data_IF_090919211686
#
_entry.id   IF_090919211686
#
_cell.length_a   1.000
_cell.length_b   1.000
_cell.length_c   1.000
_cell.angle_alpha   90.00
_cell.angle_beta   90.00
_cell.angle_gamma   90.00
#
_symmetry.space_group_name_H-M   'P 1'
#
loop_
_entity.id
_entity.type
_entity.pdbx_description
1 polymer ?
#
# COMPACT_ATOMS: atom_id res chain seq x y z
N UNK A 1 0.43 -47.90 -32.80
CA UNK A 1 0.21 -46.95 -33.41
C UNK A 1 -1.53 -46.91 -33.22
N UNK A 2 -2.09 -46.16 -32.54
CA UNK A 2 -3.05 -46.03 -31.98
C UNK A 2 -3.47 -44.50 -31.68
N UNK A 3 -4.20 -43.56 -32.64
CA UNK A 3 -4.02 -42.35 -32.72
C UNK A 3 -5.10 -41.81 -31.72
N UNK A 4 -4.90 -40.47 -31.01
CA UNK A 4 -5.86 -40.46 -30.03
C UNK A 4 -6.40 -39.03 -30.75
N UNK A 5 -7.92 -38.85 -31.10
CA UNK A 5 -8.89 -37.93 -30.97
C UNK A 5 -9.13 -36.73 -30.26
N UNK A 6 -8.79 -35.33 -30.07
CA UNK A 6 -9.60 -35.18 -29.24
C UNK A 6 -11.04 -34.81 -29.35
N UNK A 7 -12.31 -35.00 -28.87
CA UNK A 7 -13.47 -34.77 -28.56
C UNK A 7 -13.54 -33.25 -28.66
N UNK A 8 -13.74 -32.04 -29.12
CA UNK A 8 -14.24 -30.95 -28.18
C UNK A 8 -15.56 -30.99 -27.71
N UNK A 9 -15.67 -30.91 -26.52
CA UNK A 9 -16.46 -31.04 -25.25
C UNK A 9 -16.96 -29.25 -25.44
N UNK A 10 -18.20 -29.05 -25.86
CA UNK A 10 -18.78 -27.61 -26.20
C UNK A 10 -19.80 -27.94 -24.99
N UNK A 11 -19.28 -27.48 -23.64
CA UNK A 11 -20.05 -26.58 -22.35
C UNK A 11 -20.23 -25.63 -22.95
N UNK A 12 -21.85 -25.27 -22.15
CA UNK A 12 -22.35 -23.68 -22.93
C UNK A 12 -21.64 -22.78 -21.71
N UNK A 13 -20.81 -21.54 -22.28
CA UNK A 13 -20.49 -20.88 -21.45
C UNK A 13 -21.80 -20.24 -20.26
N UNK A 14 -21.26 -20.24 -19.05
CA UNK A 14 -22.22 -20.04 -17.62
C UNK A 14 -21.83 -18.37 -17.80
N UNK A 15 -22.94 -17.94 -18.29
CA UNK A 15 -23.23 -16.25 -17.90
C UNK A 15 -22.42 -15.50 -16.52
N UNK A 16 -21.43 -14.62 -17.05
CA UNK A 16 -21.05 -14.19 -16.29
C UNK A 16 -22.32 -13.30 -14.75
N UNK A 17 -22.13 -13.47 -13.97
CA UNK A 17 -23.40 -12.49 -13.43
C UNK A 17 -22.86 -10.86 -13.46
N UNK A 18 -24.15 -10.22 -13.96
CA UNK A 18 -23.83 -8.75 -14.35
C UNK A 18 -23.00 -8.07 -12.75
N UNK A 19 -22.28 -7.11 -13.36
CA UNK A 19 -21.32 -6.32 -12.74
C UNK A 19 -22.82 -5.74 -11.50
N UNK A 20 -22.70 -6.05 -10.18
CA UNK A 20 -23.27 -4.84 -9.83
C UNK A 20 -22.21 -3.86 -9.36
N UNK A 21 -22.88 -2.58 -10.11
CA UNK A 21 -22.14 -1.59 -9.60
C UNK A 21 -21.61 -1.56 -7.80
N UNK A 22 -20.13 -1.28 -7.56
CA UNK A 22 -20.29 -1.12 -6.16
C UNK A 22 -20.96 0.63 -5.48
N UNK A 23 -21.94 -0.71 -4.68
CA UNK A 23 -22.54 0.78 -3.78
C UNK A 23 -21.65 1.23 -3.26
N UNK A 24 -21.99 3.11 -3.29
CA UNK A 24 -21.23 4.27 -2.37
C UNK A 24 -20.75 3.64 -1.34
N UNK A 25 -19.78 2.75 -0.82
CA UNK A 25 -19.28 2.71 0.20
C UNK A 25 -18.12 3.97 0.04
N UNK A 26 -18.64 4.80 1.50
CA UNK A 26 -17.57 6.14 1.21
C UNK A 26 -16.16 5.87 1.75
N UNK A 27 -15.67 5.11 0.74
CA UNK A 27 -14.09 4.60 1.15
C UNK A 27 -13.52 5.92 0.18
N UNK A 28 -12.48 6.78 0.89
CA UNK A 28 -12.04 8.24 0.21
C UNK A 28 -10.81 7.15 -0.69
N UNK A 29 -11.28 7.60 -1.92
CA UNK A 29 -10.50 7.77 -3.63
C UNK A 29 -9.48 8.50 -2.48
N UNK A 30 -8.82 8.26 -1.65
CA UNK A 30 -6.96 8.98 -0.99
C UNK A 30 -6.59 7.59 -0.98
N UNK A 31 -5.19 7.55 -2.03
CA UNK A 31 -3.92 7.34 -1.61
C UNK A 31 -3.37 5.90 -1.16
N UNK A 32 -4.64 5.11 -0.92
CA UNK A 32 -4.38 3.47 -0.86
C UNK A 32 -3.40 2.84 -1.51
N UNK A 33 -2.74 2.07 -0.79
CA UNK A 33 -1.32 1.25 -2.06
C UNK A 33 -1.95 0.21 -2.14
N UNK A 34 -2.36 -0.51 -3.46
CA UNK A 34 -3.45 -0.84 -4.08
C UNK A 34 -2.56 -2.61 -3.80
N UNK A 35 -1.12 -2.85 -3.42
CA UNK A 35 -0.51 -3.88 -3.65
C UNK A 35 -1.01 -4.10 -1.96
N UNK A 36 -0.98 -3.36 -0.98
CA UNK A 36 -1.50 -4.02 0.35
C UNK A 36 -3.11 -4.45 0.02
N UNK A 37 -3.91 -4.22 -0.44
CA UNK A 37 -4.77 -4.47 -0.83
C UNK A 37 -5.07 -5.80 -1.87
N UNK A 38 -4.27 -5.95 -2.40
CA UNK A 38 -4.35 -6.98 -3.85
C UNK A 38 -3.92 -8.15 -3.07
N UNK A 39 -2.61 -8.05 -2.19
CA UNK A 39 -1.82 -9.26 -1.29
C UNK A 39 -2.87 -10.04 -0.62
N UNK A 40 -3.12 -9.75 0.38
CA UNK A 40 -4.74 -10.29 1.15
C UNK A 40 -5.82 -10.96 0.25
N UNK A 41 -6.41 -10.07 -0.84
CA UNK A 41 -7.54 -10.22 -1.24
C UNK A 41 -7.72 -11.06 -2.75
N UNK A 42 -6.94 -10.98 -3.21
CA UNK A 42 -6.44 -11.24 -4.52
C UNK A 42 -5.26 -12.63 -4.38
N UNK A 43 -4.14 -11.72 -4.70
CA UNK A 43 -3.24 -12.63 -5.12
C UNK A 43 -3.14 -14.03 -3.83
N UNK A 44 -2.54 -13.62 -2.45
CA UNK A 44 -2.44 -14.67 -1.46
C UNK A 44 -3.78 -15.79 -1.84
N UNK A 45 -4.75 -15.12 -1.65
CA UNK A 45 -6.28 -15.00 -1.61
C UNK A 45 -6.29 -16.96 -2.95
N UNK A 46 -6.10 -16.56 -4.05
CA UNK A 46 -5.72 -17.57 -5.23
C UNK A 46 -4.71 -18.48 -5.04
N UNK A 47 -3.56 -17.99 -4.44
CA UNK A 47 -2.68 -19.23 -4.35
C UNK A 47 -3.11 -20.07 -3.67
N UNK A 48 -3.58 -19.52 -2.15
CA UNK A 48 -3.98 -20.69 -1.91
C UNK A 48 -4.84 -21.76 -1.94
N UNK A 49 -6.27 -21.02 -2.61
CA UNK A 49 -7.54 -21.72 -3.36
C UNK A 49 -6.64 -22.85 -4.13
N UNK A 50 -5.39 -22.39 -5.08
CA UNK A 50 -5.20 -23.30 -5.98
C UNK A 50 -4.19 -24.45 -5.77
N UNK A 51 -3.24 -24.00 -4.08
CA UNK A 51 -2.61 -24.92 -3.56
C UNK A 51 -3.60 -26.32 -2.63
N UNK A 52 -5.06 -25.74 -2.41
CA UNK A 52 -5.76 -26.57 -1.77
C UNK A 52 -5.69 -27.44 -2.75
N UNK A 53 -6.16 -27.02 -4.11
CA UNK A 53 -7.03 -27.76 -5.60
C UNK A 53 -6.29 -28.63 -6.04
N UNK A 54 -4.56 -28.62 -5.20
CA UNK A 54 -3.30 -29.02 -5.81
C UNK A 54 -2.87 -30.12 -4.96
N UNK A 55 -3.73 -29.71 -3.93
CA UNK A 55 -2.65 -31.18 -2.14
C UNK A 55 -1.57 -29.93 -2.18
N UNK A 56 -1.03 -28.85 -2.24
CA UNK A 56 0.20 -28.45 -1.99
C UNK A 56 -0.03 -27.62 -0.83
N UNK A 57 1.12 -28.74 0.25
CA UNK A 57 1.14 -27.58 1.57
C UNK A 57 1.26 -26.35 1.85
N UNK A 58 2.48 -25.49 0.77
CA UNK A 58 3.16 -24.54 1.00
C UNK A 58 3.24 -23.75 -0.35
N UNK A 59 2.50 -22.55 -0.48
CA UNK A 59 2.67 -21.24 -1.78
C UNK A 59 4.01 -20.59 -1.77
N UNK A 60 5.07 -20.69 -2.75
CA UNK A 60 5.75 -19.60 -2.79
C UNK A 60 5.44 -18.44 -3.80
N UNK A 61 6.17 -17.30 -3.37
CA UNK A 61 6.22 -16.32 -4.34
C UNK A 61 7.59 -15.30 -4.46
N UNK A 62 8.02 -14.64 -5.40
CA UNK A 62 9.29 -13.72 -5.20
C UNK A 62 9.04 -12.33 -4.83
N UNK A 63 8.23 -12.28 -3.76
CA UNK A 63 8.75 -11.38 -2.17
C UNK A 63 10.03 -11.25 -2.06
N UNK A 64 10.94 -9.89 -1.73
CA UNK A 64 11.74 -9.95 -1.39
C UNK A 64 11.66 -9.45 0.35
N UNK A 65 11.29 -10.90 1.41
CA UNK A 65 11.01 -10.87 2.51
C UNK A 65 11.02 -12.41 3.06
N UNK A 66 11.00 -12.06 4.60
CA UNK A 66 11.36 -13.54 5.11
C UNK A 66 10.46 -13.44 6.23
N UNK A 67 10.47 -14.79 6.50
CA UNK A 67 9.56 -15.71 7.83
C UNK A 67 10.65 -15.63 8.86
N UNK A 68 9.99 -14.98 9.93
CA UNK A 68 10.54 -15.86 11.01
C UNK A 68 9.29 -16.53 12.25
N UNK A 69 9.17 -17.32 12.43
CA UNK A 69 8.45 -17.96 13.36
C UNK A 69 9.42 -17.84 15.22
N UNK A 70 8.44 -16.99 16.21
CA UNK A 70 8.39 -16.84 17.38
C UNK A 70 7.17 -16.87 17.90
N UNK A 71 7.75 -17.29 19.26
CA UNK A 71 6.24 -18.10 19.98
C UNK A 71 5.07 -18.52 19.11
N UNK A 72 5.05 -19.61 18.44
CA UNK A 72 3.82 -19.75 17.59
C UNK A 72 3.27 -18.99 16.74
N UNK A 73 4.26 -17.79 16.32
CA UNK A 73 3.38 -16.90 15.63
C UNK A 73 4.39 -16.45 14.32
N UNK A 74 4.19 -16.30 13.52
CA UNK A 74 4.74 -16.25 12.07
C UNK A 74 4.85 -14.66 11.65
N UNK A 75 6.16 -14.28 11.40
CA UNK A 75 6.25 -12.72 11.45
C UNK A 75 6.71 -12.40 10.22
N UNK A 76 6.64 -11.58 9.25
CA UNK A 76 7.31 -11.23 8.32
C UNK A 76 8.19 -10.21 8.68
N UNK A 77 9.47 -10.57 7.89
CA UNK A 77 10.98 -9.92 8.37
C UNK A 77 11.49 -9.26 6.95
N UNK A 78 11.70 -7.69 7.16
CA UNK A 78 12.38 -6.65 5.70
C UNK A 78 13.52 -8.11 5.20
N UNK A 79 13.45 -7.86 4.16
CA UNK A 79 14.48 -8.98 2.61
C UNK A 79 15.53 -8.07 3.34
N UNK A 80 17.02 -9.18 2.83
CA UNK A 80 17.86 -8.64 2.73
C UNK A 80 18.89 -7.71 2.27
N UNK A 81 18.08 -7.23 0.58
CA UNK A 81 18.32 -6.22 0.17
C UNK A 81 17.12 -5.15 0.48
N UNK A 82 17.59 -4.12 1.11
CA UNK A 82 16.75 -3.12 1.95
C UNK A 82 16.17 -2.20 0.62
N UNK A 83 16.25 -2.26 -0.65
CA UNK A 83 16.21 -1.19 -1.76
C UNK A 83 15.06 -2.25 -2.15
N UNK A 84 14.82 -3.08 -2.24
CA UNK A 84 13.62 -4.25 -3.01
C UNK A 84 12.82 -4.61 -1.46
N UNK A 85 12.84 -4.69 -0.45
CA UNK A 85 12.28 -4.83 0.59
C UNK A 85 10.33 -5.17 0.32
N UNK A 86 9.92 -5.64 0.70
CA UNK A 86 8.48 -5.40 0.33
C UNK A 86 7.72 -6.07 1.52
N UNK A 87 8.65 -6.10 3.24
CA UNK A 87 7.61 -6.38 3.66
C UNK A 87 6.26 -5.10 4.14
N UNK A 88 6.93 -4.24 3.80
CA UNK A 88 5.43 -3.27 4.14
C UNK A 88 4.52 -3.60 3.48
N UNK A 89 4.23 -4.46 2.30
CA UNK A 89 3.40 -4.60 1.24
C UNK A 89 2.52 -5.73 1.57
N UNK A 90 3.30 -6.13 2.86
CA UNK A 90 2.34 -8.02 3.28
C UNK A 90 1.61 -7.36 4.86
N UNK A 91 1.47 -7.03 5.40
CA UNK A 91 1.30 -6.67 6.99
C UNK A 91 -0.33 -6.91 7.23
N UNK A 92 -0.85 -7.01 6.04
CA UNK A 92 -2.40 -7.70 6.50
C UNK A 92 -2.59 -9.18 6.13
N UNK A 93 -1.11 -10.35 5.52
CA UNK A 93 -1.69 -11.29 5.93
C UNK A 93 -2.08 -11.65 7.32
N UNK A 94 -2.73 -12.82 7.04
CA UNK A 94 -3.36 -13.08 7.99
C UNK A 94 -2.10 -14.82 8.55
N UNK A 95 -2.44 -15.01 9.82
CA UNK A 95 -1.32 -16.24 10.22
C UNK A 95 -1.46 -17.57 9.55
N UNK A 96 -2.83 -17.58 9.52
CA UNK A 96 -3.47 -18.96 8.31
C UNK A 96 -2.50 -19.09 6.83
N UNK A 97 -2.69 -18.09 6.31
CA UNK A 97 -1.56 -17.72 5.05
C UNK A 97 -0.15 -17.51 5.20
N UNK A 98 0.34 -17.07 6.67
CA UNK A 98 1.72 -17.13 6.37
C UNK A 98 2.33 -18.73 6.70
N UNK A 99 1.62 -19.13 7.62
CA UNK A 99 2.32 -20.37 8.04
C UNK A 99 2.13 -21.34 6.40
N UNK A 100 2.06 -21.06 5.32
CA UNK A 100 1.56 -21.59 4.37
C UNK A 100 2.85 -20.86 3.45
N UNK A 101 3.09 -20.02 3.23
CA UNK A 101 4.32 -18.84 2.71
C UNK A 101 5.69 -19.38 2.40
N UNK A 102 6.73 -19.38 1.45
CA UNK A 102 7.89 -19.51 1.38
C UNK A 102 8.34 -17.98 0.44
N UNK A 103 9.06 -17.03 0.93
CA UNK A 103 9.44 -16.71 0.28
C UNK A 103 10.86 -16.56 -0.07
N UNK A 104 11.42 -17.43 -1.34
CA UNK A 104 12.57 -17.48 -1.64
C UNK A 104 13.80 -16.67 -1.79
N UNK A 105 13.25 -15.65 -2.23
CA UNK A 105 14.04 -14.31 -2.55
C UNK A 105 14.42 -13.38 -1.64
N UNK A 106 13.98 -13.62 -0.57
CA UNK A 106 14.10 -12.83 1.00
C UNK A 106 15.29 -12.78 1.67
N UNK A 107 16.34 -13.67 1.38
CA UNK A 107 17.84 -13.89 1.18
C UNK A 107 18.74 -13.18 0.57
N UNK A 108 18.40 -12.62 -0.85
CA UNK A 108 19.20 -12.63 -2.21
C UNK A 108 18.89 -11.25 -2.03
N UNK A 109 19.60 -10.39 -2.77
CA UNK A 109 19.99 -8.97 -3.19
C UNK A 109 19.51 -9.35 -5.26
N UNK A 110 18.26 -8.08 -5.28
CA UNK A 110 18.19 -8.48 -6.93
C UNK A 110 19.14 -8.50 -7.73
N UNK A 111 20.46 -8.22 -7.20
CA UNK A 111 21.73 -7.98 -8.56
C UNK A 111 22.17 -9.73 -8.84
N UNK A 112 22.14 -10.29 -7.20
CA UNK A 112 22.28 -11.62 -7.16
C UNK A 112 21.38 -12.51 -7.95
N UNK A 113 19.99 -12.29 -7.99
CA UNK A 113 18.91 -13.10 -8.42
C UNK A 113 18.89 -12.69 -10.43
N UNK A 114 19.43 -11.67 -10.86
CA UNK A 114 19.91 -10.93 -11.91
C UNK A 114 20.91 -12.00 -12.34
N UNK A 115 22.18 -12.30 -11.65
CA UNK A 115 23.42 -12.77 -11.97
C UNK A 115 23.21 -14.33 -11.45
N UNK A 116 21.84 -15.09 -11.18
CA UNK A 116 21.57 -16.37 -11.17
C UNK A 116 20.35 -16.66 -12.83
N UNK A 117 19.72 -15.68 -13.36
CA UNK A 117 19.33 -15.74 -14.13
C UNK A 117 20.27 -15.65 -14.97
N UNK A 118 21.43 -14.78 -15.21
CA UNK A 118 22.38 -15.31 -16.81
C UNK A 118 22.99 -16.76 -16.50
N UNK A 119 23.38 -17.15 -15.60
CA UNK A 119 24.32 -18.13 -15.23
C UNK A 119 23.39 -19.46 -15.20
N UNK A 120 22.11 -19.68 -15.60
CA UNK A 120 20.85 -20.27 -15.99
C UNK A 120 20.34 -19.89 -17.72
N UNK A 121 20.74 -18.99 -18.09
CA UNK A 121 20.62 -18.85 -19.83
C UNK A 121 19.42 -18.06 -19.06
N UNK A 122 18.83 -17.41 -18.40
CA UNK A 122 17.52 -16.61 -18.42
C UNK A 122 18.56 -15.02 -18.95
N UNK A 123 18.96 -14.63 -19.93
CA UNK A 123 19.86 -13.40 -19.73
C UNK A 123 18.71 -12.15 -20.01
N UNK A 124 17.30 -12.34 -20.97
CA UNK A 124 16.36 -11.47 -21.48
C UNK A 124 16.01 -10.76 -20.06
N UNK A 125 15.48 -11.96 -19.49
CA UNK A 125 14.59 -12.04 -17.77
C UNK A 125 15.78 -11.20 -16.99
N UNK A 126 17.05 -11.30 -17.17
CA UNK A 126 17.68 -10.60 -15.75
C UNK A 126 17.70 -9.39 -16.35
N UNK A 127 17.65 -9.23 -17.57
CA UNK A 127 17.75 -7.48 -18.19
C UNK A 127 16.48 -6.69 -18.26
N UNK A 128 15.59 -7.90 -18.22
CA UNK A 128 14.17 -6.96 -18.19
C UNK A 128 13.72 -5.70 -17.00
N UNK A 129 13.85 -4.50 -17.25
CA UNK A 129 13.40 -3.40 -16.57
C UNK A 129 12.35 -3.74 -15.44
N UNK A 130 12.88 -2.96 -14.14
CA UNK A 130 11.82 -2.71 -12.86
C UNK A 130 10.32 -2.11 -13.39
N UNK A 131 9.84 -2.95 -12.91
CA UNK A 131 8.59 -2.56 -12.90
C UNK A 131 8.27 -1.01 -11.60
N UNK A 132 8.19 0.13 -11.74
CA UNK A 132 8.80 1.35 -10.92
C UNK A 132 7.63 1.49 -9.96
N UNK A 133 5.95 1.07 -10.73
CA UNK A 133 4.62 1.45 -10.18
C UNK A 133 4.50 0.03 -9.69
N UNK A 134 2.85 0.03 -9.46
CA UNK A 134 1.65 -0.98 -9.86
C UNK A 134 2.09 -2.17 -10.81
N UNK A 135 2.05 -3.55 -10.38
CA UNK A 135 2.54 -4.30 -11.36
C UNK A 135 1.26 -4.46 -12.45
N UNK A 136 0.15 -3.82 -12.64
CA UNK A 136 -0.81 -3.25 -13.72
C UNK A 136 -0.67 -2.11 -14.55
N UNK A 137 -0.41 -1.17 -13.47
CA UNK A 137 0.19 -0.18 -14.23
C UNK A 137 1.43 0.36 -15.11
N UNK A 138 0.97 0.46 -16.55
CA UNK A 138 2.00 1.00 -17.52
C UNK A 138 2.28 2.39 -17.63
N UNK A 139 3.12 3.28 -17.09
CA UNK A 139 3.54 4.57 -17.34
C UNK A 139 3.37 4.79 -16.02
N UNK A 140 2.77 6.11 -16.33
CA UNK A 140 1.67 6.97 -15.17
C UNK A 140 0.18 6.42 -14.82
N UNK A 141 0.31 6.74 -13.56
CA UNK A 141 -0.75 6.56 -12.90
C UNK A 141 -2.03 7.05 -13.35
N UNK A 142 -1.85 8.43 -14.17
CA UNK A 142 -2.80 9.34 -14.25
C UNK A 142 -3.64 9.14 -15.42
N UNK A 143 -3.36 8.18 -16.94
CA UNK A 143 -3.22 7.78 -17.69
C UNK A 143 -4.49 6.43 -17.63
N UNK A 144 -3.62 5.48 -16.61
CA UNK A 144 -4.27 4.18 -15.75
C UNK A 144 -5.72 4.69 -15.97
N UNK A 145 -5.49 5.84 -14.94
CA UNK A 145 -7.22 6.27 -13.96
C UNK A 145 -8.21 6.72 -15.40
N UNK A 146 -7.51 7.39 -16.28
CA UNK A 146 -8.14 8.04 -17.76
C UNK A 146 -9.17 7.21 -18.21
N UNK A 147 -8.25 6.10 -18.04
CA UNK A 147 -8.71 4.73 -19.33
C UNK A 147 -9.57 3.98 -18.90
N UNK A 148 -9.49 3.83 -17.32
CA UNK A 148 -10.24 2.83 -16.23
C UNK A 148 -11.61 3.23 -15.68
N UNK A 149 -11.59 5.03 -15.34
CA UNK A 149 -12.70 5.61 -14.87
C UNK A 149 -12.78 7.12 -15.95
N UNK A 150 -13.04 7.01 -17.13
CA UNK A 150 -13.30 8.13 -17.83
C UNK A 150 -14.07 9.33 -17.51
N UNK A 151 -15.45 8.15 -16.36
CA UNK A 151 -15.93 9.13 -15.78
C UNK A 151 -15.49 10.40 -14.35
N UNK A 152 -14.36 9.91 -13.84
CA UNK A 152 -13.70 11.19 -12.61
C UNK A 152 -13.27 12.30 -13.50
N UNK A 153 -12.88 12.40 -14.75
CA UNK A 153 -12.69 13.88 -15.46
C UNK A 153 -14.05 14.53 -15.72
N UNK A 154 -15.31 13.83 -15.86
CA UNK A 154 -16.09 14.07 -16.30
C UNK A 154 -17.44 14.69 -15.15
N UNK A 155 -17.22 13.41 -14.33
CA UNK A 155 -17.57 14.01 -12.49
C UNK A 155 -17.23 14.51 -11.24
N UNK A 156 -15.85 14.53 -11.83
CA UNK A 156 -15.13 15.65 -10.66
C UNK A 156 -14.46 17.38 -11.40
N UNK A 157 -14.23 17.06 -12.38
CA UNK A 157 -13.46 18.17 -13.64
C UNK A 157 -12.46 18.89 -12.70
N UNK A 158 -11.84 20.32 -13.09
CA UNK A 158 -11.28 21.30 -12.79
C UNK A 158 -11.31 21.66 -11.14
N UNK A 159 -10.73 21.83 -10.28
CA UNK A 159 -10.83 22.06 -9.52
C UNK A 159 -9.79 23.49 -8.52
N UNK A 160 -9.69 23.95 -7.77
CA UNK A 160 -8.62 25.16 -6.85
C UNK A 160 -7.91 24.67 -6.01
N UNK A 161 -6.76 25.07 -6.10
CA UNK A 161 -5.66 25.07 -5.29
C UNK A 161 -5.80 26.58 -5.03
N UNK A 162 -5.72 25.94 -3.25
CA UNK A 162 -6.53 27.09 -2.13
C UNK A 162 -4.92 27.33 -1.26
N UNK A 163 -4.78 28.35 -0.19
CA UNK A 163 -4.07 28.33 0.74
C UNK A 163 -5.01 28.11 1.90
N UNK A 164 -3.98 28.06 3.19
CA UNK A 164 -4.80 27.96 4.29
C UNK A 164 -6.10 28.89 4.67
N UNK A 165 -6.06 30.02 4.46
CA UNK A 165 -6.99 30.94 4.10
C UNK A 165 -8.51 31.01 2.86
N UNK A 166 -8.05 29.72 2.26
CA UNK A 166 -9.19 29.46 1.41
C UNK A 166 -9.13 30.64 -0.03
N UNK A 167 -8.06 31.38 -0.18
CA UNK A 167 -8.02 32.40 -1.42
C UNK A 167 -7.58 31.11 -2.73
N UNK A 168 -8.17 31.29 -3.53
CA UNK A 168 -7.59 30.47 -5.02
C UNK A 168 -6.11 31.06 -5.38
N UNK A 169 -5.53 30.10 -5.24
CA UNK A 169 -3.98 30.02 -6.30
C UNK A 169 -3.91 29.90 -7.49
N UNK A 170 -4.72 28.89 -7.92
CA UNK A 170 -5.04 28.41 -9.69
C UNK A 170 -5.82 27.65 -9.63
N UNK A 171 -6.30 26.71 -10.76
CA UNK A 171 -7.17 26.15 -11.22
C UNK A 171 -5.90 24.36 -11.66
N UNK A 172 -6.54 23.29 -10.53
CA UNK A 172 -5.99 22.36 -10.87
C UNK A 172 -6.75 21.22 -11.97
N UNK A 173 -6.62 20.10 -12.21
CA UNK A 173 -7.50 18.80 -13.20
C UNK A 173 -8.50 18.21 -12.42
N UNK A 174 -8.16 18.27 -11.35
CA UNK A 174 -9.33 17.53 -10.38
C UNK A 174 -8.52 16.97 -9.17
N UNK A 175 -9.31 16.92 -7.80
CA UNK A 175 -8.49 16.43 -6.62
C UNK A 175 -8.38 14.87 -6.55
N UNK A 176 -8.39 14.06 -7.70
CA UNK A 176 -8.14 12.27 -7.50
C UNK A 176 -6.56 12.41 -8.17
N UNK A 177 -5.85 13.93 -8.77
CA UNK A 177 -4.38 13.60 -9.29
C UNK A 177 -3.59 13.90 -8.37
N UNK A 178 -4.25 14.38 -6.56
CA UNK A 178 -3.13 14.86 -5.96
C UNK A 178 -3.23 13.96 -4.58
N UNK A 179 -1.96 14.24 -3.84
CA UNK A 179 -1.85 13.50 -2.67
C UNK A 179 -1.32 14.37 -1.63
N UNK A 180 -1.18 13.89 -0.51
CA UNK A 180 -1.03 14.83 0.48
C UNK A 180 0.63 14.68 0.58
N UNK A 181 1.33 15.89 0.83
CA UNK A 181 2.45 16.28 0.74
C UNK A 181 3.66 15.67 -0.58
N UNK A 182 2.45 16.21 -1.69
CA UNK A 182 2.93 15.68 -3.28
C UNK A 182 3.42 17.08 -3.31
N UNK A 183 4.40 17.65 -3.66
CA UNK A 183 5.84 18.46 -4.31
C UNK A 183 5.60 18.84 -5.54
N UNK A 184 6.04 17.54 -6.79
CA UNK A 184 6.00 17.61 -7.96
C UNK A 184 4.92 17.88 -8.71
N UNK A 185 4.98 18.33 -9.88
CA UNK A 185 4.03 18.16 -11.19
C UNK A 185 2.03 18.64 -10.50
N UNK A 186 2.35 19.81 -9.68
CA UNK A 186 1.28 20.61 -9.54
C UNK A 186 0.96 21.44 -10.48
N UNK A 187 1.82 21.89 -11.50
CA UNK A 187 1.84 23.01 -12.37
C UNK A 187 1.18 24.39 -11.92
N UNK A 188 1.72 24.63 -10.76
CA UNK A 188 1.72 26.25 -10.55
C UNK A 188 2.56 26.52 -10.21
N UNK A 189 3.00 28.02 -10.61
CA UNK A 189 4.14 28.74 -9.82
C UNK A 189 3.83 29.71 -8.97
N UNK A 190 4.19 29.37 -7.83
CA UNK A 190 4.04 30.06 -6.57
C UNK A 190 5.32 30.85 -6.00
N UNK A 191 5.94 31.13 -6.52
CA UNK A 191 7.60 31.81 -6.72
C UNK A 191 8.35 30.99 -5.09
N UNK A 192 8.05 30.19 -4.98
CA UNK A 192 8.39 28.90 -3.87
C UNK A 192 7.97 27.66 -3.51
N UNK A 193 8.76 26.72 -3.05
CA UNK A 193 7.78 25.26 -3.27
C UNK A 193 6.78 25.18 -1.80
N UNK A 194 5.93 24.55 -2.73
CA UNK A 194 4.81 24.13 -2.33
C UNK A 194 4.46 22.45 -2.23
N UNK A 195 3.56 22.43 -1.35
CA UNK A 195 3.35 21.04 -1.04
C UNK A 195 1.84 20.82 -0.92
N UNK A 196 0.84 19.50 -0.99
CA UNK A 196 -0.25 19.45 -0.93
C UNK A 196 -0.68 19.07 0.89
N UNK A 197 -1.02 20.07 1.23
CA UNK A 197 -1.37 19.98 2.78
C UNK A 197 -2.84 19.11 3.04
N UNK A 198 -3.78 19.51 2.02
CA UNK A 198 -4.97 18.85 2.81
C UNK A 198 -5.74 19.16 1.43
N UNK A 199 -6.57 17.53 0.81
CA UNK A 199 -7.67 17.30 0.25
C UNK A 199 -9.14 17.55 0.44
N UNK A 200 -9.73 18.18 -0.29
CA UNK A 200 -11.45 18.84 0.10
C UNK A 200 -12.02 17.98 -1.17
N UNK A 201 -12.36 16.67 -1.47
CA UNK A 201 -13.49 16.26 -2.23
C UNK A 201 -14.67 16.87 -2.82
N UNK A 202 -15.17 17.41 -1.69
CA UNK A 202 -16.64 17.77 -1.67
C UNK A 202 -16.49 19.01 -2.43
N UNK A 203 -15.34 20.23 -1.79
CA UNK A 203 -15.38 21.33 -2.48
C UNK A 203 -14.59 21.15 -4.22
N UNK A 204 -13.98 20.38 -4.15
CA UNK A 204 -13.34 20.39 -5.69
C UNK A 204 -11.93 20.88 -4.99
N UNK A 205 -11.63 21.03 -3.96
CA UNK A 205 -10.13 22.01 -3.64
C UNK A 205 -8.63 21.37 -3.00
N UNK A 206 -7.78 21.90 -3.65
CA UNK A 206 -6.11 21.13 -2.87
C UNK A 206 -5.36 21.72 -2.17
N UNK A 207 -5.30 21.91 -0.94
CA UNK A 207 -4.68 23.27 -0.50
C UNK A 207 -3.24 23.21 -0.23
N UNK A 208 -2.70 23.89 -0.64
CA UNK A 208 -1.09 23.83 -0.35
C UNK A 208 -0.44 25.03 0.83
N UNK A 209 0.68 24.99 0.85
CA UNK A 209 1.56 25.20 1.89
C UNK A 209 2.56 24.92 2.02
N UNK A 210 3.49 25.42 2.79
CA UNK A 210 4.76 24.85 3.76
C UNK A 210 5.06 23.42 3.35
N UNK A 211 6.15 23.00 4.06
CA UNK A 211 7.08 21.79 4.62
C UNK A 211 6.24 21.52 5.79
N UNK A 212 6.75 22.61 6.91
CA UNK A 212 6.66 22.78 8.17
C UNK A 212 5.11 22.07 8.55
N UNK A 213 3.96 22.99 7.68
CA UNK A 213 2.53 22.11 7.46
C UNK A 213 2.38 21.03 7.65
N UNK A 214 3.14 20.12 7.19
CA UNK A 214 2.68 18.65 6.92
C UNK A 214 3.39 18.05 8.44
N UNK A 215 3.88 18.27 8.92
CA UNK A 215 4.54 17.63 10.62
C UNK A 215 3.72 17.91 11.56
N UNK A 216 3.49 16.28 12.01
CA UNK A 216 2.72 16.24 13.26
C UNK A 216 3.55 15.31 13.95
N UNK A 217 2.76 15.06 15.09
CA UNK A 217 3.29 14.51 16.73
C UNK A 217 2.65 13.09 16.52
N UNK A 218 1.62 13.41 16.01
CA UNK A 218 0.83 11.81 16.21
C UNK A 218 0.11 11.87 15.14
N UNK A 219 -0.59 10.50 15.04
CA UNK A 219 -1.90 10.39 14.04
C UNK A 219 -2.64 8.86 14.68
N UNK A 220 -4.05 9.31 13.40
CA UNK A 220 -4.69 8.08 13.72
C UNK A 220 -5.15 7.26 12.64
N UNK A 221 -4.91 6.15 13.41
CA UNK A 221 -5.50 5.00 12.31
C UNK A 221 -6.31 4.09 12.74
N UNK A 222 -6.69 3.28 11.49
CA UNK A 222 -7.55 2.14 11.72
C UNK A 222 -7.55 0.73 11.03
N UNK A 223 -8.86 0.08 11.18
CA UNK A 223 -8.48 -1.47 10.69
C UNK A 223 -7.36 -1.89 10.53
N UNK A 224 -6.88 -2.21 11.74
CA UNK A 224 -5.18 -2.52 12.24
C UNK A 224 -5.72 -4.46 11.85
N UNK A 225 -4.05 -5.06 11.49
CA UNK A 225 -4.02 -6.19 11.34
C UNK A 225 -2.54 -6.66 12.81
N UNK A 226 -2.88 -6.32 13.85
CA UNK A 226 -1.38 -6.79 15.33
C UNK A 226 -1.42 -8.23 15.05
N UNK A 227 0.13 -8.55 14.93
CA UNK A 227 0.49 -10.41 15.46
C UNK A 227 0.68 -10.21 16.75
N UNK A 228 1.08 -9.25 17.48
CA UNK A 228 1.03 -9.53 18.99
C UNK A 228 0.42 -7.73 19.23
N UNK A 229 -0.92 -7.42 20.24
CA UNK A 229 -0.92 -6.49 20.97
C UNK A 229 -0.09 -5.82 21.83
N UNK A 230 0.28 -7.21 22.24
CA UNK A 230 1.22 -7.05 23.58
C UNK A 230 2.28 -6.61 23.58
N UNK A 231 3.50 -6.66 22.49
CA UNK A 231 4.60 -6.39 21.58
C UNK A 231 4.16 -5.13 20.95
N UNK A 232 3.07 -4.46 20.25
CA UNK A 232 3.00 -3.21 19.94
C UNK A 232 2.57 -2.23 20.46
N UNK A 233 1.92 -2.41 22.20
CA UNK A 233 1.43 -1.48 23.04
C UNK A 233 2.45 -1.32 24.10
N UNK A 234 3.23 -2.45 24.23
CA UNK A 234 4.68 -2.52 25.53
C UNK A 234 5.45 -1.98 24.88
N UNK A 235 6.26 -2.34 23.31
CA UNK A 235 7.59 -2.21 23.49
C UNK A 235 8.39 -0.72 23.35
N UNK A 236 8.97 -0.60 23.95
CA UNK A 236 10.19 1.00 23.78
C UNK A 236 10.82 0.81 22.93
N UNK A 237 10.88 0.24 21.63
CA UNK A 237 11.48 -0.32 20.58
C UNK A 237 10.68 0.02 19.22
N UNK A 238 9.52 0.19 19.27
CA UNK A 238 8.67 0.23 18.45
C UNK A 238 8.54 1.10 17.30
N UNK A 239 8.76 1.06 15.79
CA UNK A 239 8.63 2.01 15.00
C UNK A 239 7.43 1.63 13.69
N UNK A 240 7.66 2.96 12.90
CA UNK A 240 6.43 2.97 12.30
C UNK A 240 6.63 3.50 11.09
N UNK A 241 6.21 2.88 9.75
CA UNK A 241 6.49 3.38 8.43
C UNK A 241 5.27 3.84 7.50
N UNK A 242 5.44 5.08 7.93
CA UNK A 242 3.50 5.67 6.74
C UNK A 242 3.91 5.79 5.64
N UNK A 243 4.47 5.43 4.40
CA UNK A 243 4.55 4.86 3.10
C UNK A 243 5.65 4.09 3.23
N UNK A 244 5.88 3.11 2.24
CA UNK A 244 6.33 1.82 1.60
C UNK A 244 8.47 2.13 1.73
N UNK A 245 8.77 3.54 1.02
CA UNK A 245 10.08 3.88 1.52
C UNK A 245 10.60 5.13 2.50
N UNK A 246 9.94 5.37 3.23
CA UNK A 246 9.92 6.16 4.11
C UNK A 246 11.04 5.74 5.68
N UNK A 247 11.53 6.29 6.41
CA UNK A 247 12.28 5.96 7.01
C UNK A 247 11.81 5.72 8.29
N UNK A 248 11.67 4.87 8.63
CA UNK A 248 11.61 4.50 10.18
C UNK A 248 11.11 5.10 11.32
N UNK A 249 9.47 5.78 11.91
CA UNK A 249 10.23 6.62 12.89
C UNK A 249 9.50 6.04 14.27
N UNK A 250 10.33 6.29 15.07
CA UNK A 250 10.10 5.64 16.93
C UNK A 250 8.77 6.47 17.17
N UNK A 251 8.28 5.64 17.69
CA UNK A 251 6.94 5.69 18.32
C UNK A 251 6.43 4.79 19.28
N UNK A 252 5.22 5.03 19.83
CA UNK A 252 4.17 4.42 20.97
C UNK A 252 3.06 4.40 20.40
N UNK A 253 2.48 4.03 20.37
CA UNK A 253 0.39 3.18 20.07
C UNK A 253 -0.20 2.79 21.52
N UNK A 254 -1.54 3.55 21.19
CA UNK A 254 -2.60 3.44 22.13
C UNK A 254 -3.76 3.01 21.57
N UNK A 255 -4.38 2.28 21.79
CA UNK A 255 -5.71 2.01 21.38
C UNK A 255 -6.87 2.68 21.89
N UNK A 256 -7.44 3.65 21.50
CA UNK A 256 -8.74 4.62 21.87
C UNK A 256 -9.89 3.31 21.96
N UNK A 257 -11.27 3.88 22.87
CA UNK A 257 -12.38 3.46 22.95
C UNK A 257 -13.12 3.33 21.32
N UNK A 258 -13.08 3.75 20.61
CA UNK A 258 -13.80 3.68 19.32
C UNK A 258 -12.87 2.95 18.38
N UNK A 259 -12.20 2.02 18.73
CA UNK A 259 -11.27 0.77 17.84
C UNK A 259 -9.71 1.12 17.55
N UNK A 260 -10.08 2.66 17.42
CA UNK A 260 -8.87 3.29 16.41
C UNK A 260 -7.25 3.47 17.38
N UNK A 261 -6.14 3.31 16.42
CA UNK A 261 -4.79 3.85 17.25
C UNK A 261 -4.66 4.65 17.43
N UNK A 262 -3.93 5.09 18.65
CA UNK A 262 -3.62 6.65 18.18
C UNK A 262 -1.93 6.76 18.47
N UNK A 263 -0.91 6.93 17.49
CA UNK A 263 -0.04 6.65 17.20
C UNK A 263 0.90 7.67 17.80
N UNK A 264 1.78 8.03 18.60
CA UNK A 264 2.51 9.03 18.38
C UNK A 264 3.80 9.05 18.62
N UNK A 265 4.70 9.88 17.45
CA UNK A 265 6.10 9.91 17.62
C UNK A 265 7.21 10.38 18.12
N UNK A 266 8.25 10.02 18.64
CA UNK A 266 8.97 10.27 19.34
C UNK A 266 9.87 11.89 18.03
N UNK A 267 9.58 11.26 16.75
CA UNK A 267 10.20 12.75 16.01
C UNK A 267 9.17 13.26 15.17
N UNK A 268 8.90 14.48 15.00
CA UNK A 268 8.02 14.52 14.10
C UNK A 268 7.73 13.78 12.99
N UNK A 269 6.70 13.67 12.41
CA UNK A 269 6.53 12.58 11.50
C UNK A 269 5.90 14.01 10.26
N UNK A 270 5.97 13.36 9.13
CA UNK A 270 5.56 14.39 7.98
C UNK A 270 4.46 13.86 6.64
N UNK A 271 3.77 14.83 6.50
CA UNK A 271 2.71 14.35 5.14
C UNK A 271 1.92 13.01 5.53
N UNK A 272 1.49 12.66 6.67
CA UNK A 272 0.28 12.19 7.08
C UNK A 272 -1.04 11.95 6.08
N UNK A 273 -0.47 10.81 5.29
CA UNK A 273 -2.14 10.84 3.94
C UNK A 273 -3.07 9.42 4.32
N UNK A 274 -4.18 9.96 4.91
CA UNK A 274 -5.37 8.92 5.06
C UNK A 274 -5.28 7.91 4.10
N UNK A 275 -5.73 6.73 4.18
CA UNK A 275 -5.92 6.07 3.12
C UNK A 275 -4.04 5.18 3.09
N UNK A 276 -3.19 5.46 3.33
CA UNK A 276 -1.44 4.86 3.42
C UNK A 276 -1.84 4.02 4.69
N UNK A 277 -1.00 3.00 4.20
CA UNK A 277 -0.72 1.92 5.57
C UNK A 277 0.53 2.55 6.54
N UNK A 278 0.21 2.34 7.96
CA UNK A 278 0.84 2.45 8.93
C UNK A 278 1.38 1.33 9.27
N UNK A 279 2.90 0.54 9.02
CA UNK A 279 3.36 -0.59 9.48
C UNK A 279 4.20 -0.51 10.55
N UNK A 280 4.05 -1.58 11.52
CA UNK A 280 4.94 -1.11 12.31
C UNK A 280 5.69 -2.38 12.76
N UNK A 281 7.13 -1.77 13.19
CA UNK A 281 8.39 -3.05 13.61
C UNK A 281 9.07 -2.72 14.42
N UNK A 282 9.54 -3.72 14.90
CA UNK A 282 10.65 -3.76 16.02
C UNK A 282 12.19 -4.46 15.31
N UNK A 283 13.05 -3.52 14.92
CA UNK A 283 14.04 -4.18 14.34
C UNK A 283 13.53 -3.83 12.94
N UNK A 284 13.78 -5.30 12.05
CA UNK A 284 13.19 -6.09 10.88
C UNK A 284 11.82 -6.73 10.90
N UNK A 285 11.34 -6.55 11.81
CA UNK A 285 10.22 -7.77 12.08
C UNK A 285 8.76 -6.46 11.97
N UNK A 286 7.84 -7.12 10.97
CA UNK A 286 7.00 -6.19 11.48
C UNK A 286 5.82 -7.41 12.45
N UNK A 287 5.52 -5.90 13.24
CA UNK A 287 4.92 -6.49 14.15
C UNK A 287 3.24 -6.57 14.45
N UNK A 288 2.88 -5.92 12.88
CA UNK A 288 1.45 -5.17 12.85
C UNK A 288 1.42 -4.33 11.68
N UNK A 289 0.44 -4.11 11.45
CA UNK A 289 -0.18 -2.53 10.64
C UNK A 289 -1.28 -1.94 10.49
N UNK A 290 -1.75 -0.98 10.32
CA UNK A 290 -3.22 -0.18 10.00
C UNK A 290 -3.46 0.41 8.26
N UNK A 291 -4.12 1.16 8.55
CA UNK A 291 -4.83 2.44 7.44
C UNK A 291 -4.06 3.69 8.46
N UNK A 292 -3.77 4.54 7.87
CA UNK A 292 -3.73 5.81 8.27
C UNK A 292 -5.59 6.19 8.34
N UNK A 293 -6.03 6.93 9.04
CA UNK A 293 -7.20 7.38 9.52
C UNK A 293 -7.68 8.91 8.87
N UNK A 294 -8.77 8.91 8.61
CA UNK A 294 -9.05 10.78 8.54
C UNK A 294 -8.50 11.11 10.49
N UNK A 295 -7.45 12.30 9.92
CA UNK A 295 -7.12 13.11 11.05
C UNK A 295 -8.11 14.23 11.65
N UNK A 296 -9.36 14.60 11.10
CA UNK A 296 -10.44 14.99 11.77
C UNK A 296 -11.09 14.20 13.28
N UNK A 297 -10.78 15.50 14.42
CA UNK A 297 -10.95 15.00 15.78
C UNK A 297 -9.76 14.88 16.14
N UNK A 298 -9.35 14.46 16.22
CA UNK A 298 -7.46 14.26 16.79
C UNK A 298 -7.72 15.04 18.00
N UNK A 299 -7.56 16.22 18.19
CA UNK A 299 -7.83 16.95 19.39
C UNK A 299 -8.09 16.73 20.45
N UNK A 300 -9.59 15.70 20.50
CA UNK A 300 -10.29 15.28 21.18
C UNK A 300 -9.42 14.48 22.35
N UNK A 301 -8.30 13.55 21.28
CA UNK A 301 -7.74 12.21 21.91
C UNK A 301 -5.98 12.63 22.87
N UNK A 302 -6.16 14.11 22.74
CA UNK A 302 -4.68 14.79 22.81
C UNK A 302 -4.38 15.55 24.42
#
# INVERSE_FOLDING_TARGET
MSAYSPEANNSPARSVPSRRKPSRMGMPLLATNPCVMCNPLFKFRILTEWADKLNCRYIATGHYTRLEEQNRKIYIVAGDDDKKDQSYFLWRLGQDVLRRCLFPLGTYTKMQVRDYLRDKGYAPKAEEGESMEVCFIKGDYRDFLREHSPEIDNEVGPGWFVNSEGVKLGEHKGFPYYTIGQRKGLEIALGKPAYVLKINPQKNTVMLGDAEQLKAEYMLAEQDNLIDEGEVFGSGELTVRIRYRSKPIPCSVKRLEDGRLLVYFETEASAIAPGQSAVFYIGKRVVGGSFIASQRGIGMYI
#
